data_IF_537501841639
#
_entry.id   IF_537501841639
#
_cell.length_a   1.000
_cell.length_b   1.000
_cell.length_c   1.000
_cell.angle_alpha   90.00
_cell.angle_beta   90.00
_cell.angle_gamma   90.00
#
_symmetry.space_group_name_H-M   'P 1'
#
loop_
_entity.id
_entity.type
_entity.pdbx_description
1 polymer ?
#
# COMPACT_ATOMS: atom_id res chain seq x y z
N UNK A 1 13.46 17.11 5.98
CA UNK A 1 12.40 18.17 6.26
C UNK A 1 11.04 18.05 7.04
N UNK A 2 11.15 17.43 8.00
CA UNK A 2 9.42 17.25 8.97
C UNK A 2 9.52 17.81 9.95
N UNK A 3 10.31 18.74 10.47
CA UNK A 3 10.27 19.71 11.81
C UNK A 3 9.71 21.10 11.46
N UNK A 4 9.27 21.58 10.67
CA UNK A 4 8.94 22.70 10.06
C UNK A 4 7.36 22.92 10.46
N UNK A 5 6.45 21.47 10.41
CA UNK A 5 5.00 21.74 10.37
C UNK A 5 4.46 21.14 11.49
N UNK A 6 5.68 20.69 12.88
CA UNK A 6 5.14 20.50 13.67
C UNK A 6 4.15 21.18 14.84
N UNK A 7 4.88 22.47 14.68
CA UNK A 7 4.56 23.97 15.49
C UNK A 7 3.43 24.19 14.90
N UNK A 8 2.70 24.23 13.94
CA UNK A 8 1.16 24.41 13.28
C UNK A 8 0.12 23.71 13.59
N UNK A 9 0.60 22.30 13.54
CA UNK A 9 0.00 21.25 13.93
C UNK A 9 -0.44 21.12 15.70
N UNK A 10 0.48 21.30 16.62
CA UNK A 10 0.40 21.54 17.72
C UNK A 10 -0.63 22.44 18.17
N UNK A 11 -0.31 23.99 17.23
CA UNK A 11 -1.38 24.90 17.43
C UNK A 11 -2.94 24.86 17.34
N UNK A 12 -2.93 24.13 16.14
CA UNK A 12 -4.08 23.67 15.81
C UNK A 12 -4.52 22.65 16.47
N UNK A 13 -4.62 21.35 17.47
CA UNK A 13 -4.55 20.49 18.18
C UNK A 13 -5.45 21.30 19.40
N UNK A 14 -4.59 22.20 19.87
CA UNK A 14 -4.74 23.00 21.13
C UNK A 14 -6.22 23.82 20.88
N UNK A 15 -6.63 24.25 19.07
CA UNK A 15 -7.79 25.25 18.88
C UNK A 15 -9.05 24.32 18.39
N UNK A 16 -8.81 23.35 18.85
CA UNK A 16 -9.81 22.30 18.79
C UNK A 16 -11.04 22.20 19.46
N UNK A 17 -11.90 22.88 19.14
CA UNK A 17 -13.50 23.26 20.51
C UNK A 17 -13.81 21.86 21.49
N UNK A 18 -13.35 20.67 19.96
CA UNK A 18 -14.02 19.65 20.67
C UNK A 18 -13.17 18.72 22.17
N UNK A 19 -11.80 19.42 22.32
CA UNK A 19 -10.88 19.16 23.15
C UNK A 19 -11.49 19.76 24.58
N UNK A 20 -11.69 21.25 24.28
CA UNK A 20 -11.80 22.26 25.30
C UNK A 20 -13.40 21.98 26.01
N UNK A 21 -14.45 21.40 25.20
CA UNK A 21 -15.70 20.70 26.15
C UNK A 21 -16.09 19.84 26.41
N UNK A 22 -14.79 18.83 26.59
CA UNK A 22 -14.97 17.39 27.01
C UNK A 22 -14.09 17.61 28.26
N UNK A 23 -14.20 18.81 29.26
CA UNK A 23 -14.54 18.78 30.65
C UNK A 23 -15.54 18.62 31.53
N UNK A 24 -16.70 17.82 30.77
CA UNK A 24 -18.40 17.81 31.71
C UNK A 24 -18.51 16.59 31.46
N UNK A 25 -17.78 15.93 30.39
CA UNK A 25 -18.60 14.05 31.01
C UNK A 25 -17.55 13.25 30.15
N UNK A 26 -16.53 12.88 30.52
CA UNK A 26 -15.87 11.79 30.08
C UNK A 26 -15.20 11.15 31.14
N UNK A 27 -15.21 9.97 31.98
CA UNK A 27 -15.61 9.77 33.56
C UNK A 27 -14.06 9.16 33.64
N UNK A 28 -13.46 9.08 32.65
CA UNK A 28 -11.65 8.90 32.69
C UNK A 28 -11.07 9.68 32.01
N UNK A 29 -9.44 10.41 32.60
CA UNK A 29 -8.66 10.68 32.33
C UNK A 29 -8.20 9.40 30.80
N UNK A 30 -8.16 8.40 30.92
CA UNK A 30 -7.65 7.31 30.19
C UNK A 30 -8.74 7.74 28.80
N UNK A 31 -9.70 7.82 28.68
CA UNK A 31 -10.92 8.37 27.70
C UNK A 31 -10.70 9.52 27.17
N UNK A 32 -9.86 10.76 27.18
CA UNK A 32 -9.49 11.52 27.05
C UNK A 32 -8.21 11.31 26.30
N UNK A 33 -7.24 10.62 26.93
CA UNK A 33 -5.89 10.58 26.10
C UNK A 33 -6.41 9.28 25.06
N UNK A 34 -7.21 8.81 24.68
CA UNK A 34 -7.34 7.59 23.66
C UNK A 34 -8.33 8.89 22.54
N UNK A 35 -8.98 9.28 22.94
CA UNK A 35 -9.72 10.33 22.04
C UNK A 35 -8.81 11.41 21.43
N UNK A 36 -8.21 11.80 22.08
CA UNK A 36 -6.66 12.75 21.53
C UNK A 36 -6.04 12.12 20.68
N UNK A 37 -5.00 10.76 21.31
CA UNK A 37 -4.55 10.19 20.27
C UNK A 37 -4.98 9.54 18.97
N UNK A 38 -6.78 9.28 18.92
CA UNK A 38 -7.57 9.05 17.91
C UNK A 38 -7.50 10.05 16.70
N UNK A 39 -7.79 11.19 17.68
CA UNK A 39 -7.68 12.74 16.81
C UNK A 39 -6.52 12.86 16.10
N UNK A 40 -5.46 12.78 17.00
CA UNK A 40 -4.09 13.02 16.48
C UNK A 40 -3.82 11.96 15.43
N UNK A 41 -4.23 10.46 15.13
CA UNK A 41 -3.88 9.84 14.09
C UNK A 41 -4.66 10.30 12.97
N UNK A 42 -6.00 10.45 12.86
CA UNK A 42 -6.86 11.12 12.48
C UNK A 42 -6.46 12.54 10.94
N UNK A 43 -5.78 13.45 11.97
CA UNK A 43 -4.99 14.73 11.07
C UNK A 43 -4.09 14.07 10.42
N UNK A 44 -3.27 13.38 11.58
CA UNK A 44 -1.95 12.70 10.80
C UNK A 44 -2.08 12.12 9.71
N UNK A 45 -3.57 11.44 9.60
CA UNK A 45 -3.37 10.81 8.12
C UNK A 45 -4.52 11.30 7.13
N UNK A 46 -4.80 12.25 7.66
CA UNK A 46 -5.77 13.50 6.89
C UNK A 46 -4.74 14.39 5.66
N UNK A 47 -3.06 14.46 6.49
CA UNK A 47 -2.05 15.18 5.88
C UNK A 47 -1.55 14.42 5.29
N UNK A 48 -1.08 13.30 5.41
CA UNK A 48 -0.23 12.41 4.92
C UNK A 48 -1.11 12.14 3.42
N UNK A 49 -2.00 11.82 3.28
CA UNK A 49 -3.03 11.45 2.23
C UNK A 49 -3.05 12.69 1.44
N UNK A 50 -3.08 13.97 1.95
CA UNK A 50 -3.12 15.55 0.89
C UNK A 50 -2.17 15.50 0.37
N UNK A 51 -0.76 15.25 1.01
CA UNK A 51 0.61 15.03 0.10
C UNK A 51 0.74 13.67 -0.77
N UNK A 52 0.39 13.09 -0.52
CA UNK A 52 0.19 11.91 -1.47
C UNK A 52 -0.38 12.62 -2.90
N UNK A 53 -1.68 12.97 -2.60
CA UNK A 53 -2.90 13.25 -3.81
C UNK A 53 -2.01 14.35 -4.34
N UNK A 54 -1.21 15.26 -4.00
CA UNK A 54 -0.19 16.51 -4.21
C UNK A 54 0.87 15.73 -5.11
N UNK A 55 1.16 15.17 -4.56
CA UNK A 55 2.85 14.59 -5.50
C UNK A 55 1.91 13.23 -6.56
N UNK A 56 0.65 12.73 -6.44
CA UNK A 56 0.36 11.91 -7.55
C UNK A 56 -0.35 13.10 -8.50
N UNK A 57 -0.88 14.11 -8.17
CA UNK A 57 -1.45 14.93 -9.33
C UNK A 57 0.23 15.75 -9.92
N UNK A 58 1.33 15.89 -8.97
CA UNK A 58 2.40 16.60 -10.15
C UNK A 58 2.49 15.58 -10.52
N UNK A 59 2.63 13.79 -10.60
CA UNK A 59 3.47 13.06 -11.38
C UNK A 59 2.57 12.93 -13.01
N UNK A 60 0.89 12.84 -12.95
CA UNK A 60 0.14 13.33 -13.90
C UNK A 60 0.42 14.32 -14.63
N UNK A 61 0.88 15.93 -14.02
CA UNK A 61 1.26 16.94 -14.85
C UNK A 61 2.45 16.68 -15.46
N UNK A 62 3.84 15.91 -15.11
CA UNK A 62 4.58 15.83 -15.88
C UNK A 62 4.78 15.16 -16.33
N UNK A 63 4.19 13.67 -16.69
CA UNK A 63 3.45 12.78 -17.52
C UNK A 63 2.85 13.48 -18.66
N UNK A 64 1.89 14.20 -18.80
CA UNK A 64 1.06 15.02 -19.72
C UNK A 64 2.04 16.00 -20.51
N UNK A 65 3.04 16.71 -19.58
CA UNK A 65 3.39 17.61 -20.38
C UNK A 65 4.67 17.29 -21.05
N UNK A 66 5.62 15.72 -20.62
CA UNK A 66 6.46 14.71 -21.23
C UNK A 66 6.08 14.65 -22.82
N UNK A 67 4.66 13.87 -22.58
CA UNK A 67 3.91 12.68 -23.38
C UNK A 67 3.76 14.11 -24.60
N UNK A 68 3.59 15.20 -24.31
CA UNK A 68 3.18 16.63 -25.14
C UNK A 68 4.47 16.79 -25.88
N UNK A 69 5.41 17.25 -25.44
CA UNK A 69 7.34 17.32 -25.82
C UNK A 69 7.23 16.36 -26.82
N UNK A 70 7.02 15.13 -26.32
CA UNK A 70 7.94 14.14 -27.03
C UNK A 70 6.60 13.88 -28.23
N UNK A 71 5.73 14.14 -28.54
CA UNK A 71 4.97 14.65 -29.53
C UNK A 71 5.81 15.21 -30.32
N UNK A 72 5.87 16.39 -29.58
CA UNK A 72 6.56 17.52 -30.95
C UNK A 72 7.86 17.27 -31.09
N UNK A 73 8.46 16.53 -30.30
CA UNK A 73 10.05 16.25 -30.67
C UNK A 73 9.87 15.47 -31.83
N UNK A 74 8.89 14.82 -31.68
CA UNK A 74 8.75 13.56 -33.42
C UNK A 74 8.74 14.05 -34.56
N UNK A 75 8.03 15.71 -34.20
CA UNK A 75 7.85 16.78 -35.67
C UNK A 75 8.76 17.31 -36.18
N UNK A 76 9.29 18.04 -34.91
CA UNK A 76 10.88 18.98 -35.05
C UNK A 76 11.76 18.67 -34.02
N UNK A 77 13.29 18.26 -35.00
CA UNK A 77 14.48 17.56 -33.90
C UNK A 77 15.32 19.20 -33.49
N UNK A 78 14.89 19.60 -32.26
CA UNK A 78 15.74 20.75 -31.75
C UNK A 78 16.14 20.05 -30.30
N UNK A 79 17.41 21.07 -30.47
CA UNK A 79 18.19 20.48 -29.19
C UNK A 79 17.77 21.29 -27.84
N UNK A 80 16.70 22.33 -28.22
CA UNK A 80 16.08 22.85 -27.01
C UNK A 80 15.01 21.86 -26.29
N UNK A 81 14.17 21.15 -27.31
CA UNK A 81 13.36 20.22 -27.02
C UNK A 81 13.92 18.96 -25.96
N UNK A 82 14.99 18.81 -27.49
CA UNK A 82 16.19 17.51 -26.26
C UNK A 82 16.51 17.74 -24.41
N UNK A 83 16.60 19.10 -24.51
CA UNK A 83 16.71 19.78 -22.69
C UNK A 83 15.74 19.82 -22.57
N UNK A 84 14.29 20.28 -22.73
CA UNK A 84 13.47 20.64 -22.03
C UNK A 84 12.82 19.22 -21.57
N UNK A 85 12.95 18.08 -22.42
CA UNK A 85 12.79 16.42 -22.44
C UNK A 85 13.31 15.92 -21.33
N UNK A 86 14.61 16.10 -21.25
CA UNK A 86 15.90 15.70 -20.18
C UNK A 86 15.19 16.13 -18.64
N UNK A 87 14.96 17.47 -18.79
CA UNK A 87 14.68 18.39 -17.61
C UNK A 87 13.39 17.66 -17.12
N UNK A 88 12.74 17.58 -17.47
CA UNK A 88 11.38 16.75 -17.25
C UNK A 88 11.61 15.59 -16.61
N UNK A 89 12.44 14.72 -17.44
CA UNK A 89 12.33 13.34 -17.15
C UNK A 89 13.16 13.31 -15.38
N UNK A 90 14.12 14.17 -15.21
CA UNK A 90 15.32 14.13 -14.08
C UNK A 90 13.90 14.83 -13.07
N UNK A 91 12.84 15.88 -13.34
CA UNK A 91 11.99 15.70 -12.13
C UNK A 91 10.83 14.85 -11.64
N UNK A 92 10.28 14.03 -12.99
CA UNK A 92 9.29 12.55 -12.76
C UNK A 92 10.34 11.67 -11.80
N UNK A 93 11.68 11.61 -12.37
CA UNK A 93 12.84 10.83 -11.19
C UNK A 93 12.55 10.76 -10.04
N UNK A 94 13.12 12.22 -9.61
CA UNK A 94 13.09 13.13 -8.58
C UNK A 94 11.76 12.67 -7.24
N UNK A 95 10.36 12.68 -8.24
CA UNK A 95 9.16 12.58 -7.82
C UNK A 95 8.96 10.90 -7.35
N UNK A 96 9.36 10.28 -8.54
CA UNK A 96 9.17 8.54 -8.08
C UNK A 96 10.09 8.17 -7.09
N UNK A 97 11.31 8.90 -6.86
CA UNK A 97 12.55 7.99 -6.41
C UNK A 97 11.69 8.27 -4.62
N UNK A 98 11.45 9.41 -4.27
CA UNK A 98 10.95 9.58 -3.11
C UNK A 98 9.65 8.82 -2.83
N UNK A 99 8.80 7.91 -3.94
CA UNK A 99 8.24 7.19 -3.24
C UNK A 99 8.35 5.65 -3.72
N UNK A 100 9.80 5.49 -4.59
CA UNK A 100 10.85 4.17 -4.57
C UNK A 100 11.40 3.99 -3.28
N UNK A 101 11.84 5.15 -2.39
CA UNK A 101 12.63 5.25 -0.92
C UNK A 101 11.40 5.08 -0.27
N UNK A 102 10.12 5.14 -0.24
CA UNK A 102 8.97 4.78 0.73
C UNK A 102 8.54 3.29 0.90
N UNK A 103 8.77 2.89 -0.06
CA UNK A 103 8.06 1.34 -0.53
C UNK A 103 9.50 0.43 0.05
N UNK A 104 10.78 0.94 -0.07
CA UNK A 104 11.89 0.25 -0.07
C UNK A 104 12.03 0.42 1.07
N UNK A 105 11.59 1.25 1.88
CA UNK A 105 11.90 1.84 3.49
C UNK A 105 10.48 0.51 4.21
N UNK A 106 9.27 0.76 3.48
CA UNK A 106 8.24 -0.46 3.83
C UNK A 106 8.44 -1.90 3.66
N UNK A 107 9.48 -2.19 2.69
CA UNK A 107 9.55 -4.02 2.31
C UNK A 107 10.58 -4.14 3.04
N UNK A 108 12.01 -3.01 3.72
CA UNK A 108 13.04 -3.65 4.16
C UNK A 108 12.72 -3.49 6.27
N UNK A 109 11.91 -2.50 6.63
CA UNK A 109 11.68 -2.56 7.94
C UNK A 109 11.03 -3.08 8.39
N UNK A 110 11.30 -4.18 9.46
CA UNK A 110 11.04 -4.97 10.18
C UNK A 110 9.59 -4.51 11.15
N UNK A 111 8.80 -5.71 10.85
CA UNK A 111 7.51 -5.09 11.90
C UNK A 111 7.64 -4.51 13.14
N UNK A 112 8.52 -4.47 13.71
CA UNK A 112 8.36 -3.93 15.76
C UNK A 112 9.28 -2.57 15.15
N UNK A 113 10.03 -2.60 13.75
CA UNK A 113 10.33 -0.77 14.24
C UNK A 113 8.94 0.11 13.98
N UNK A 114 7.81 -0.54 13.72
CA UNK A 114 7.06 0.80 13.51
C UNK A 114 5.69 0.85 14.79
N UNK A 115 6.32 0.80 15.97
CA UNK A 115 5.72 1.14 16.83
C UNK A 115 4.23 0.67 17.27
N UNK A 116 3.58 0.24 16.67
CA UNK A 116 2.39 -0.09 16.55
C UNK A 116 1.88 -1.52 16.80
N UNK A 117 2.40 -2.58 17.80
CA UNK A 117 3.56 -3.50 17.67
C UNK A 117 3.30 -4.88 17.99
N UNK A 118 1.36 -4.56 18.21
CA UNK A 118 1.04 -5.92 19.30
C UNK A 118 0.38 -6.77 18.26
N UNK A 119 -0.84 -5.33 17.92
CA UNK A 119 -1.86 -5.47 16.78
C UNK A 119 -1.51 -6.15 15.47
N UNK A 120 -0.44 -5.67 14.73
CA UNK A 120 -0.34 -6.15 13.28
C UNK A 120 1.27 -7.06 13.69
N UNK A 121 1.52 -6.95 14.59
CA UNK A 121 2.76 -8.30 14.68
C UNK A 121 1.36 -9.37 14.72
N UNK A 122 0.14 -9.67 15.38
CA UNK A 122 -0.79 -10.52 15.79
C UNK A 122 -1.33 -11.07 14.56
N UNK A 123 -1.99 -9.93 13.83
CA UNK A 123 -2.57 -9.78 12.54
C UNK A 123 -1.21 -10.53 11.95
N UNK A 124 -0.09 -10.48 11.50
CA UNK A 124 0.71 -11.05 10.60
C UNK A 124 0.83 -12.66 11.04
N UNK A 125 0.96 -13.18 12.25
CA UNK A 125 1.55 -14.24 13.00
C UNK A 125 0.15 -15.33 12.66
N UNK A 126 -0.93 -14.73 12.94
CA UNK A 126 -2.47 -15.14 12.92
C UNK A 126 -2.26 -15.59 11.11
N UNK A 127 -2.49 -14.48 10.14
CA UNK A 127 -2.96 -14.35 8.90
C UNK A 127 -1.44 -15.93 8.44
N UNK A 128 -0.47 -16.01 8.39
CA UNK A 128 0.87 -16.92 8.50
C UNK A 128 0.17 -18.10 8.78
N UNK A 129 -0.41 -18.43 9.94
CA UNK A 129 -0.96 -19.44 10.72
C UNK A 129 -2.18 -20.25 9.81
N UNK A 130 -2.79 -19.15 9.29
CA UNK A 130 -4.10 -19.17 8.66
C UNK A 130 -3.99 -19.87 7.52
N UNK A 131 -3.42 -19.02 6.91
CA UNK A 131 -2.14 -19.40 5.40
C UNK A 131 -1.77 -20.81 5.35
N UNK A 132 -1.24 -20.87 6.50
CA UNK A 132 -0.92 -22.75 6.85
C UNK A 132 -1.72 -24.00 6.64
N UNK A 133 -2.89 -23.13 7.63
CA UNK A 133 -3.99 -23.69 7.58
C UNK A 133 -5.59 -24.07 6.66
N UNK A 134 -4.67 -23.54 5.28
CA UNK A 134 -5.79 -23.34 4.17
C UNK A 134 -5.71 -24.40 4.10
N UNK A 135 -6.73 -25.37 4.34
CA UNK A 135 -6.73 -26.93 3.26
C UNK A 135 -6.98 -26.94 2.20
N UNK A 136 -6.35 -27.00 1.10
CA UNK A 136 -6.87 -26.86 -0.24
C UNK A 136 -7.97 -27.72 -0.90
N UNK A 137 -9.18 -27.21 -2.14
CA UNK A 137 -9.91 -27.80 -1.57
C UNK A 137 -9.91 -27.78 -3.02
N UNK A 138 -10.38 -29.15 -3.75
CA UNK A 138 -10.20 -29.53 -5.10
C UNK A 138 -11.57 -29.77 -5.45
N UNK A 139 -12.17 -29.95 -6.65
CA UNK A 139 -13.26 -30.76 -7.04
C UNK A 139 -12.67 -31.75 -7.67
N UNK A 140 -13.32 -32.95 -7.40
CA UNK A 140 -13.08 -34.54 -7.77
C UNK A 140 -13.64 -34.79 -9.07
N UNK A 141 -13.11 -35.85 -9.97
CA UNK A 141 -13.55 -36.13 -10.76
C UNK A 141 -15.36 -36.68 -10.50
N UNK A 142 -15.84 -37.08 -10.06
CA UNK A 142 -17.35 -36.77 -9.81
C UNK A 142 -17.86 -35.60 -9.46
N UNK A 143 -17.38 -34.60 -9.65
CA UNK A 143 -17.45 -33.09 -9.45
C UNK A 143 -17.64 -32.33 -7.92
N UNK A 144 -17.61 -33.38 -6.62
CA UNK A 144 -17.42 -33.20 -5.60
C UNK A 144 -16.37 -32.84 -4.96
N UNK A 145 -16.55 -31.33 -3.97
CA UNK A 145 -15.24 -30.82 -3.20
C UNK A 145 -14.85 -31.65 -2.51
N UNK A 146 -13.47 -31.61 -2.57
CA UNK A 146 -12.55 -32.69 -1.54
C UNK A 146 -11.74 -31.57 -0.75
N UNK A 147 -11.94 -31.95 0.57
CA UNK A 147 -10.69 -31.13 1.33
C UNK A 147 -9.57 -32.35 1.95
N UNK A 148 -10.04 -33.43 2.09
CA UNK A 148 -8.96 -34.71 2.54
C UNK A 148 -7.72 -34.28 2.03
N UNK A 149 -6.97 -34.31 2.28
CA UNK A 149 -5.40 -34.37 1.49
C UNK A 149 -4.67 -35.47 0.76
N UNK A 150 -5.55 -36.75 1.13
CA UNK A 150 -5.22 -37.87 0.82
C UNK A 150 -6.00 -37.88 0.17
N UNK A 151 -7.79 -37.71 -0.54
CA UNK A 151 -8.19 -37.89 -1.62
C UNK A 151 -7.95 -36.84 -2.71
N UNK A 152 -7.66 -35.58 -2.02
CA UNK A 152 -6.59 -34.71 -3.14
C UNK A 152 -5.50 -35.44 -4.14
N UNK A 153 -4.29 -35.39 -3.45
CA UNK A 153 -3.14 -36.24 -3.87
C UNK A 153 -3.75 -37.65 -4.58
N UNK A 154 -5.01 -38.35 -4.21
CA UNK A 154 -5.37 -39.56 -5.14
C UNK A 154 -5.50 -38.33 -6.77
N UNK A 155 -6.59 -37.96 -6.28
CA UNK A 155 -7.68 -37.38 -7.47
C UNK A 155 -6.21 -36.85 -8.72
N UNK A 156 -5.50 -35.93 -8.63
CA UNK A 156 -4.06 -35.67 -8.86
C UNK A 156 -3.44 -36.73 -9.74
N UNK A 157 -3.31 -37.80 -8.91
CA UNK A 157 -2.42 -39.26 -9.32
C UNK A 157 -3.46 -39.60 -10.50
N UNK A 158 -4.60 -39.80 -10.15
CA UNK A 158 -5.30 -40.40 -11.27
C UNK A 158 -5.53 -39.43 -12.63
N UNK A 159 -5.60 -37.96 -12.51
CA UNK A 159 -5.77 -37.23 -13.35
C UNK A 159 -4.44 -37.30 -14.39
N UNK A 160 -3.13 -37.16 -13.77
CA UNK A 160 -2.01 -37.50 -14.66
C UNK A 160 -1.97 -38.66 -15.02
N UNK A 161 -2.34 -39.86 -14.42
CA UNK A 161 -2.32 -41.02 -15.31
C UNK A 161 -3.33 -41.27 -16.24
N UNK A 162 -3.92 -40.34 -16.05
CA UNK A 162 -5.15 -40.39 -17.64
C UNK A 162 -4.45 -39.53 -18.74
N UNK A 163 -4.42 -38.48 -18.38
CA UNK A 163 -3.70 -37.19 -18.89
C UNK A 163 -2.11 -38.09 -19.76
N UNK A 164 -1.84 -38.95 -19.39
CA UNK A 164 -0.32 -39.60 -20.10
C UNK A 164 -0.82 -41.00 -20.39
N UNK A 165 -1.80 -41.78 -20.37
CA UNK A 165 -2.61 -42.66 -20.83
C UNK A 165 -3.21 -42.37 -22.08
N UNK A 166 -3.18 -41.28 -22.25
CA UNK A 166 -4.16 -40.81 -23.35
C UNK A 166 -2.82 -40.74 -24.61
N UNK A 167 -2.51 -41.87 -25.29
CA UNK A 167 -1.72 -41.95 -26.57
C UNK A 167 -1.93 -40.98 -27.67
N UNK A 168 -1.44 -39.75 -27.81
CA UNK A 168 -1.71 -38.62 -29.25
C UNK A 168 -2.12 -39.53 -30.31
N UNK A 169 -3.30 -39.31 -30.82
CA UNK A 169 -3.44 -40.13 -31.95
C UNK A 169 -3.03 -39.41 -32.75
N UNK A 170 -2.11 -39.77 -33.93
CA UNK A 170 -1.28 -39.34 -35.18
C UNK A 170 -2.33 -38.39 -36.22
#
# INVERSE_FOLDING_TARGET
>A
MLYRSLPVLVAKVHADPQVRENKGSVASTGTLWVANKSSLRGVTKGCVRRREAQQSQRITVLEGEMANLECRARQLDGEELRRQLAFLRAELWQVSLVQARQCWQASTQRVYELGDMTGKLLYQLATRDVSARVVPLIRDLTGAIREDLLAIAHTFASYYVDLYAQVPSP
#
